data_IF_061518891166
#
_entry.id   IF_061518891166
#
_cell.length_a   1.000
_cell.length_b   1.000
_cell.length_c   1.000
_cell.angle_alpha   90.00
_cell.angle_beta   90.00
_cell.angle_gamma   90.00
#
_symmetry.space_group_name_H-M   'P 1'
#
loop_
_entity.id
_entity.type
_entity.pdbx_description
1 polymer ?
#
# COMPACT_ATOMS: atom_id res chain seq x y z
N UNK A 1 -2.82 18.87 -7.36
CA UNK A 1 -3.24 17.96 -7.43
C UNK A 1 -2.37 16.67 -7.73
N UNK A 2 -1.50 16.69 -8.62
CA UNK A 2 0.14 16.13 -8.42
C UNK A 2 0.03 15.18 -7.04
N UNK A 3 0.04 15.97 -5.99
CA UNK A 3 0.56 15.26 -5.06
C UNK A 3 -0.75 13.77 -4.39
N UNK A 4 -1.43 14.44 -4.50
CA UNK A 4 -3.02 13.51 -4.01
C UNK A 4 -3.17 12.16 -5.10
N UNK A 5 -2.41 12.58 -6.58
CA UNK A 5 -2.21 11.42 -7.26
C UNK A 5 -1.28 10.42 -7.03
N UNK A 6 -0.56 10.83 -6.91
CA UNK A 6 1.09 10.51 -6.29
C UNK A 6 0.94 9.32 -5.13
N UNK A 7 0.21 10.31 -4.11
CA UNK A 7 -0.39 8.92 -2.36
C UNK A 7 -0.92 8.34 -2.88
N UNK A 8 -2.15 8.55 -4.12
CA UNK A 8 -3.22 7.37 -4.12
C UNK A 8 -2.41 6.41 -4.84
N UNK A 9 -1.63 6.31 -6.09
CA UNK A 9 -0.79 5.37 -6.66
C UNK A 9 0.29 5.55 -5.94
N UNK A 10 0.70 5.79 -4.92
CA UNK A 10 1.68 4.85 -3.73
C UNK A 10 1.16 4.15 -2.53
N UNK A 11 0.19 4.07 -2.43
CA UNK A 11 -0.82 3.73 -1.24
C UNK A 11 -1.71 2.62 -2.17
N UNK A 12 -1.95 2.49 -3.31
CA UNK A 12 -2.88 1.74 -3.86
C UNK A 12 -2.57 0.71 -5.07
N UNK A 13 -1.11 1.47 -5.34
CA UNK A 13 -0.87 0.94 -6.65
C UNK A 13 0.86 0.18 -6.97
N UNK A 14 1.47 0.67 -5.88
CA UNK A 14 2.88 1.07 -6.05
C UNK A 14 3.00 -0.38 -5.14
N UNK A 15 3.67 -1.62 -5.65
CA UNK A 15 4.22 -2.72 -4.97
C UNK A 15 5.52 -2.83 -3.81
N UNK A 16 5.44 -2.66 -3.16
CA UNK A 16 6.76 -2.56 -1.81
C UNK A 16 7.28 -4.17 -1.76
N UNK A 17 8.26 -4.40 -2.05
CA UNK A 17 9.91 -5.39 -1.81
C UNK A 17 9.68 -5.59 -0.04
N UNK A 18 9.64 -4.80 0.29
CA UNK A 18 9.48 -4.98 2.01
C UNK A 18 7.98 -4.97 2.75
N UNK A 19 7.10 -4.93 1.98
CA UNK A 19 6.14 -5.24 2.30
C UNK A 19 5.61 -6.79 1.56
N UNK A 20 6.54 -7.71 1.45
CA UNK A 20 6.24 -8.92 0.65
C UNK A 20 5.43 -8.56 -0.42
N UNK A 21 5.83 -7.97 -1.00
CA UNK A 21 5.25 -7.22 -2.42
C UNK A 21 3.79 -6.93 -2.42
N UNK A 22 3.39 -6.38 -1.26
CA UNK A 22 2.29 -5.70 -1.17
C UNK A 22 2.18 -4.54 -1.29
N UNK A 23 1.27 -3.49 -1.84
CA UNK A 23 0.55 -2.39 -1.37
C UNK A 23 0.78 -1.95 0.12
N UNK A 24 0.86 -0.39 0.53
CA UNK A 24 0.39 -0.30 1.57
C UNK A 24 -1.06 -0.61 2.36
N UNK A 25 -1.80 -0.69 1.81
CA UNK A 25 -3.01 -0.96 2.05
C UNK A 25 -3.33 -2.44 1.93
N UNK A 26 -3.39 -3.33 1.00
CA UNK A 26 -2.87 -4.49 1.29
C UNK A 26 -1.86 -5.19 2.69
N UNK A 27 -1.27 -4.20 2.99
CA UNK A 27 -0.58 -4.75 3.73
C UNK A 27 -1.28 -4.48 5.32
N UNK A 28 -1.96 -3.20 5.03
CA UNK A 28 -2.64 -2.94 6.40
C UNK A 28 -3.81 -4.19 6.92
N UNK A 29 -4.45 -4.41 5.59
CA UNK A 29 -5.12 -5.31 5.59
C UNK A 29 -4.98 -6.58 6.31
N UNK A 30 -4.10 -7.15 5.75
CA UNK A 30 -3.37 -8.73 6.08
C UNK A 30 -2.80 -8.44 7.74
N UNK A 31 -2.08 -7.57 8.04
CA UNK A 31 -1.99 -7.63 9.67
C UNK A 31 -3.45 -7.55 10.10
N UNK A 32 -4.44 -6.69 9.90
CA UNK A 32 -5.61 -6.66 10.68
C UNK A 32 -6.21 -8.29 10.40
N UNK A 33 -6.13 -8.97 9.41
CA UNK A 33 -6.53 -10.57 9.38
C UNK A 33 -6.06 -11.32 10.06
N UNK A 34 -4.37 -11.03 10.39
CA UNK A 34 -3.96 -11.92 11.19
C UNK A 34 -3.77 -11.35 12.84
N UNK A 35 -4.60 -10.38 13.24
CA UNK A 35 -4.52 -9.99 14.11
C UNK A 35 -5.93 -10.31 14.94
#
# INVERSE_FOLDING_TARGET
QEIKAYMKYYNQHRYQWKLKKMTPVEYRNHLLDVA
#
